data_IF_623160774915
#
_entry.id   IF_623160774915
#
_cell.length_a   1.000
_cell.length_b   1.000
_cell.length_c   1.000
_cell.angle_alpha   90.00
_cell.angle_beta   90.00
_cell.angle_gamma   90.00
#
_symmetry.space_group_name_H-M   'P 1'
#
loop_
_entity.id
_entity.type
_entity.pdbx_description
1 polymer ?
#
# COMPACT_ATOMS: atom_id res chain seq x y z
N UNK A 1 -17.23 9.14 58.50
CA UNK A 1 -17.05 8.62 57.09
C UNK A 1 -15.86 9.41 56.19
N UNK A 2 -14.54 9.04 55.83
CA UNK A 2 -14.31 8.37 55.07
C UNK A 2 -14.39 8.98 53.40
N UNK A 3 -13.35 8.88 52.58
CA UNK A 3 -11.40 8.97 52.58
C UNK A 3 -11.37 9.52 51.57
N UNK A 4 -10.18 10.44 51.61
CA UNK A 4 -8.82 11.29 50.86
C UNK A 4 -9.12 10.30 49.03
N UNK A 5 -8.39 10.72 48.63
CA UNK A 5 -7.03 12.20 48.43
C UNK A 5 -6.16 11.73 47.01
N UNK A 6 -5.57 12.74 46.17
CA UNK A 6 -4.74 12.57 45.23
C UNK A 6 -4.82 12.17 43.60
N UNK A 7 -4.41 12.48 42.96
CA UNK A 7 -2.93 13.15 42.66
C UNK A 7 -3.38 14.41 41.64
N UNK A 8 -1.79 15.57 42.34
CA UNK A 8 -1.46 16.32 41.61
C UNK A 8 -0.16 16.59 40.32
N UNK A 9 -0.40 17.37 39.34
CA UNK A 9 0.59 17.42 38.60
C UNK A 9 1.01 18.53 37.99
N UNK A 10 2.22 19.01 38.17
CA UNK A 10 2.37 20.65 38.17
C UNK A 10 3.01 20.73 36.64
N UNK A 11 2.89 21.56 36.10
CA UNK A 11 3.15 22.17 34.02
C UNK A 11 4.73 22.05 34.07
N UNK A 12 5.16 21.60 33.98
CA UNK A 12 6.68 21.68 33.39
C UNK A 12 7.41 20.64 32.85
N UNK A 13 8.19 20.43 31.39
CA UNK A 13 9.22 19.15 31.10
C UNK A 13 8.63 18.38 30.31
N UNK A 14 8.22 18.13 29.59
CA UNK A 14 8.97 17.56 27.92
C UNK A 14 8.39 17.82 27.14
N UNK A 15 9.49 18.71 26.51
CA UNK A 15 9.77 19.49 25.29
C UNK A 15 11.01 19.22 24.33
N UNK A 16 12.09 17.81 25.34
CA UNK A 16 13.30 17.47 24.09
C UNK A 16 12.63 16.30 23.80
N UNK A 17 11.82 15.29 24.28
CA UNK A 17 11.68 14.42 24.20
C UNK A 17 10.87 13.63 22.59
N UNK A 18 10.53 15.02 22.27
CA UNK A 18 8.82 14.69 21.22
C UNK A 18 9.80 15.26 19.97
N UNK A 19 11.31 16.03 19.77
CA UNK A 19 12.54 16.61 18.79
C UNK A 19 13.09 15.04 17.73
N UNK A 20 13.40 14.14 19.00
CA UNK A 20 14.05 13.09 19.01
C UNK A 20 13.17 11.75 18.30
N UNK A 21 11.63 11.50 18.22
CA UNK A 21 10.65 11.05 17.67
C UNK A 21 10.38 11.61 16.59
N UNK A 22 10.12 13.00 15.78
CA UNK A 22 9.81 13.29 14.70
C UNK A 22 11.22 13.10 13.26
N UNK A 23 12.34 12.89 13.64
CA UNK A 23 13.62 12.66 13.18
C UNK A 23 13.67 11.12 12.82
N UNK A 24 12.81 10.01 13.69
CA UNK A 24 12.44 8.82 13.42
C UNK A 24 11.70 8.37 12.19
N UNK A 25 10.46 9.22 12.43
CA UNK A 25 9.17 8.95 11.44
C UNK A 25 9.63 9.33 10.15
N UNK A 26 10.54 10.84 9.81
CA UNK A 26 10.87 11.02 8.42
C UNK A 26 11.81 9.78 7.72
N UNK A 27 12.49 8.97 8.40
CA UNK A 27 13.08 7.81 7.26
C UNK A 27 11.95 6.68 7.08
N UNK A 28 10.92 6.12 8.23
CA UNK A 28 9.83 5.45 7.94
C UNK A 28 8.81 5.52 7.04
N UNK A 29 8.33 6.94 7.20
CA UNK A 29 7.75 7.70 5.93
C UNK A 29 8.39 7.82 4.37
N UNK A 30 9.77 7.70 4.37
CA UNK A 30 10.29 7.36 3.06
C UNK A 30 10.32 6.40 2.72
N UNK A 31 10.15 5.21 3.50
CA UNK A 31 10.42 4.19 2.62
C UNK A 31 8.64 3.17 2.38
N UNK A 32 7.55 4.02 3.32
CA UNK A 32 6.01 4.26 2.93
C UNK A 32 6.20 4.78 1.35
N UNK A 33 6.46 5.58 0.86
CA UNK A 33 6.62 6.39 -0.37
C UNK A 33 6.63 5.46 -1.63
N UNK A 34 7.67 4.38 -1.08
CA UNK A 34 7.79 3.24 -2.51
C UNK A 34 6.15 2.42 -2.29
N UNK A 35 5.63 1.84 -1.21
CA UNK A 35 4.85 0.98 -1.43
C UNK A 35 3.66 1.96 -1.95
N UNK A 36 3.36 3.20 -1.90
CA UNK A 36 2.32 4.17 -3.03
C UNK A 36 2.83 4.08 -4.22
N UNK A 37 4.05 3.79 -4.69
CA UNK A 37 4.62 3.80 -6.05
C UNK A 37 3.72 1.80 -6.29
N UNK A 38 3.61 1.06 -5.66
CA UNK A 38 4.05 -0.51 -6.14
C UNK A 38 2.20 -0.80 -6.79
N UNK A 39 1.53 -0.10 -6.46
CA UNK A 39 -0.31 -0.27 -7.04
C UNK A 39 0.19 0.28 -8.98
N UNK A 40 1.00 1.30 -9.49
CA UNK A 40 1.01 0.69 -10.33
C UNK A 40 1.89 0.11 -10.81
N UNK A 41 1.50 -0.71 -12.63
CA UNK A 41 2.05 -1.17 -13.23
C UNK A 41 3.38 -0.24 -13.81
N UNK A 42 4.39 -0.29 -13.31
CA UNK A 42 5.80 0.05 -13.51
C UNK A 42 6.76 -0.04 -14.70
N UNK A 43 6.56 0.18 -15.73
CA UNK A 43 7.92 0.41 -16.61
C UNK A 43 8.73 1.12 -15.96
N UNK A 44 10.40 -0.10 -15.94
CA UNK A 44 11.31 0.77 -15.19
C UNK A 44 12.03 1.80 -15.42
N UNK A 45 12.38 2.24 -14.17
CA UNK A 45 13.32 3.60 -14.53
C UNK A 45 14.65 3.35 -14.34
N UNK A 46 15.54 3.14 -15.59
CA UNK A 46 17.14 2.84 -14.88
C UNK A 46 17.34 4.09 -14.74
N UNK A 47 18.35 4.51 -13.33
CA UNK A 47 18.88 5.63 -12.69
C UNK A 47 20.30 5.10 -13.07
N UNK A 48 21.14 6.02 -13.57
CA UNK A 48 22.61 5.46 -14.26
C UNK A 48 23.58 6.23 -12.48
N UNK A 49 24.90 5.12 -12.60
CA UNK A 49 24.91 5.00 -11.46
C UNK A 49 26.50 6.34 -11.94
N UNK A 50 26.58 7.17 -11.51
CA UNK A 50 28.11 8.17 -11.44
C UNK A 50 29.13 7.59 -10.28
N UNK A 51 30.31 7.76 -10.74
CA UNK A 51 31.63 6.98 -10.03
C UNK A 51 32.08 7.54 -8.87
N UNK A 52 32.53 6.90 -8.31
CA UNK A 52 33.46 7.20 -7.47
C UNK A 52 34.45 8.57 -7.26
N UNK A 53 34.47 9.11 -5.88
CA UNK A 53 35.57 9.63 -5.80
C UNK A 53 36.14 9.98 -4.46
N UNK A 54 36.82 9.45 -3.54
CA UNK A 54 37.58 9.23 -2.29
C UNK A 54 38.43 11.10 -2.26
N UNK A 55 38.37 10.94 -0.80
CA UNK A 55 39.72 12.16 0.09
C UNK A 55 39.16 11.70 1.45
N UNK A 56 40.87 11.77 1.77
CA UNK A 56 40.77 11.41 3.21
C UNK A 56 41.35 12.97 4.29
N UNK A 57 41.08 12.78 4.65
CA UNK A 57 41.56 13.58 6.37
C UNK A 57 41.01 13.56 7.46
N UNK A 58 40.92 13.26 8.45
CA UNK A 58 42.18 13.64 9.24
C UNK A 58 42.69 14.36 10.50
N UNK A 59 42.08 13.48 11.41
CA UNK A 59 42.33 14.13 13.28
C UNK A 59 41.58 13.26 14.01
N UNK A 60 42.48 13.00 15.83
CA UNK A 60 41.90 12.15 16.83
C UNK A 60 41.92 13.91 17.63
N UNK A 61 41.18 14.29 19.10
CA UNK A 61 40.58 13.00 19.86
C UNK A 61 39.79 13.45 20.51
N UNK A 62 39.22 12.69 21.68
CA UNK A 62 39.05 11.55 22.27
C UNK A 62 37.72 11.00 22.96
N UNK A 63 37.46 10.35 23.48
CA UNK A 63 36.90 9.12 24.37
C UNK A 63 35.76 9.74 25.04
N UNK A 64 34.36 8.98 25.44
CA UNK A 64 33.54 8.94 26.13
C UNK A 64 32.25 8.05 25.46
N UNK A 65 32.24 6.73 25.50
CA UNK A 65 30.95 5.94 25.37
C UNK A 65 29.98 6.22 24.15
N UNK A 66 30.02 5.49 23.21
CA UNK A 66 29.02 5.43 22.22
C UNK A 66 28.64 4.27 22.40
N UNK A 67 27.65 3.17 22.27
CA UNK A 67 27.37 1.82 21.74
C UNK A 67 26.67 2.26 20.64
N UNK A 68 27.76 1.52 19.31
CA UNK A 68 27.26 1.39 18.08
C UNK A 68 26.49 0.44 17.85
N UNK A 69 25.32 0.41 17.62
CA UNK A 69 24.11 0.08 16.95
C UNK A 69 24.54 0.27 15.74
N UNK A 70 25.81 -0.61 15.35
CA UNK A 70 26.06 -0.70 13.54
C UNK A 70 24.62 -0.86 13.11
N UNK A 71 24.85 0.27 12.11
CA UNK A 71 23.97 -0.17 10.96
C UNK A 71 24.46 -1.07 9.96
N UNK A 72 24.13 -2.56 10.39
CA UNK A 72 24.34 -3.31 9.68
C UNK A 72 24.33 -3.18 7.69
N UNK A 73 25.50 -3.00 6.86
CA UNK A 73 25.28 -2.44 5.84
C UNK A 73 24.17 -3.87 5.06
N UNK A 74 23.10 -3.53 4.00
CA UNK A 74 22.18 -4.27 3.24
C UNK A 74 23.36 -5.83 3.15
N UNK A 75 22.83 -7.11 3.49
CA UNK A 75 22.83 -8.15 3.85
C UNK A 75 22.58 -9.49 2.53
N UNK A 76 23.45 -9.77 1.80
CA UNK A 76 23.33 -10.16 0.36
C UNK A 76 22.73 -9.57 -0.55
N UNK A 77 23.69 -9.22 -1.61
CA UNK A 77 23.31 -9.16 -3.29
C UNK A 77 22.26 -9.72 -3.54
N UNK A 78 20.71 -9.70 -4.14
CA UNK A 78 20.05 -10.18 -4.41
C UNK A 78 20.11 -10.79 -5.65
N UNK A 79 21.12 -11.09 -5.98
CA UNK A 79 21.59 -11.35 -7.44
C UNK A 79 21.86 -10.25 -8.45
N UNK A 80 21.73 -10.62 -9.64
CA UNK A 80 21.60 -9.52 -10.49
C UNK A 80 20.10 -9.64 -10.78
N UNK A 81 19.45 -9.97 -10.50
CA UNK A 81 17.97 -9.96 -10.60
C UNK A 81 17.88 -8.48 -10.03
N UNK A 82 16.80 -7.56 -11.20
CA UNK A 82 16.28 -6.51 -10.88
C UNK A 82 15.26 -6.86 -9.94
N UNK A 83 14.79 -5.71 -9.40
CA UNK A 83 13.69 -5.46 -8.78
C UNK A 83 12.08 -5.33 -8.96
N UNK A 84 11.32 -5.61 -9.46
CA UNK A 84 10.14 -5.53 -10.12
C UNK A 84 8.78 -5.01 -9.09
N UNK A 85 8.86 -5.28 -8.04
CA UNK A 85 7.49 -5.21 -6.91
C UNK A 85 8.17 -5.05 -5.64
N UNK A 86 7.96 -4.08 -4.83
CA UNK A 86 8.12 -3.40 -3.73
C UNK A 86 6.31 -3.66 -2.91
N UNK A 87 5.74 -4.12 -1.46
CA UNK A 87 4.88 -4.62 -0.94
C UNK A 87 5.09 -4.30 0.48
N UNK A 88 4.33 -3.49 1.35
CA UNK A 88 3.84 -3.81 2.39
C UNK A 88 2.12 -3.47 3.09
N UNK A 89 2.64 -4.47 4.31
CA UNK A 89 1.24 -4.58 4.76
C UNK A 89 1.33 -4.21 6.10
N UNK A 90 0.89 -4.36 7.41
CA UNK A 90 0.22 -3.47 8.24
C UNK A 90 2.08 -3.36 9.03
N UNK A 91 2.26 -4.60 9.37
CA UNK A 91 3.89 -5.24 10.09
C UNK A 91 4.68 -5.86 9.60
N UNK A 92 4.54 -6.35 7.99
CA UNK A 92 5.58 -7.06 7.26
C UNK A 92 5.02 -6.64 6.09
N UNK A 93 6.64 -6.65 5.35
CA UNK A 93 7.14 -5.88 4.16
C UNK A 93 7.67 -7.32 2.68
N UNK A 94 7.50 -7.37 1.82
CA UNK A 94 7.56 -8.03 0.55
C UNK A 94 8.13 -7.04 -0.65
N UNK A 95 9.50 -8.14 -1.62
CA UNK A 95 10.13 -7.52 -2.52
C UNK A 95 9.26 -9.18 -3.51
N UNK A 96 9.14 -8.42 -4.97
CA UNK A 96 9.51 -9.17 -6.21
C UNK A 96 10.56 -9.20 -6.43
N UNK A 97 11.36 -9.81 -7.13
CA UNK A 97 12.53 -10.01 -7.94
C UNK A 97 12.32 -10.04 -9.35
N UNK A 98 13.16 -10.25 -10.35
CA UNK A 98 12.75 -9.70 -11.77
C UNK A 98 12.75 -11.32 -12.07
N UNK A 99 13.56 -12.50 -11.43
CA UNK A 99 12.79 -13.74 -12.02
C UNK A 99 11.74 -14.47 -11.00
N UNK A 100 10.91 -13.57 -10.38
CA UNK A 100 10.03 -13.76 -9.60
C UNK A 100 9.60 -13.94 -8.57
N UNK A 101 11.27 -14.65 -7.64
CA UNK A 101 10.64 -14.83 -6.27
C UNK A 101 9.92 -13.98 -5.44
N UNK A 102 9.65 -14.29 -4.54
CA UNK A 102 9.06 -13.34 -3.46
C UNK A 102 9.87 -13.72 -1.98
N UNK A 103 10.35 -12.47 -1.89
CA UNK A 103 10.98 -12.24 -0.31
C UNK A 103 10.08 -11.14 0.50
N UNK A 104 9.79 -11.74 1.89
CA UNK A 104 9.20 -11.75 3.23
C UNK A 104 10.08 -11.16 4.13
N UNK A 105 9.78 -10.22 5.06
CA UNK A 105 10.15 -10.00 6.37
C UNK A 105 9.27 -8.90 7.33
N UNK A 106 9.51 -8.75 8.79
CA UNK A 106 8.50 -7.99 9.33
C UNK A 106 7.50 -9.14 10.21
N UNK A 107 6.67 -8.87 11.00
CA UNK A 107 5.91 -9.65 11.99
C UNK A 107 5.54 -10.78 11.93
N UNK A 108 6.02 -12.10 12.57
CA UNK A 108 4.81 -13.31 12.59
C UNK A 108 3.91 -13.53 13.57
N UNK A 109 3.12 -13.56 13.10
CA UNK A 109 1.56 -14.03 13.76
C UNK A 109 0.83 -15.18 13.44
N UNK A 110 0.50 -14.99 11.90
CA UNK A 110 -0.52 -16.34 11.76
C UNK A 110 0.42 -16.75 10.55
N UNK A 111 1.39 -17.05 10.23
CA UNK A 111 2.05 -17.43 8.91
C UNK A 111 2.28 -16.44 7.65
N UNK A 112 1.67 -15.14 7.80
CA UNK A 112 2.23 -14.36 6.61
C UNK A 112 3.59 -14.03 6.16
N UNK A 113 4.29 -14.66 6.70
CA UNK A 113 5.56 -14.44 6.16
C UNK A 113 5.77 -15.82 5.01
N UNK A 114 4.93 -16.85 4.95
CA UNK A 114 4.99 -17.86 4.24
C UNK A 114 5.73 -19.27 4.38
N UNK A 115 6.39 -19.25 5.56
CA UNK A 115 7.57 -20.59 5.90
C UNK A 115 6.80 -21.23 7.27
N UNK A 116 7.46 -22.28 7.11
CA UNK A 116 7.38 -23.05 8.07
C UNK A 116 8.70 -22.66 9.12
N UNK A 117 9.67 -22.45 8.42
CA UNK A 117 11.39 -22.68 9.08
C UNK A 117 11.82 -21.79 9.80
N UNK A 118 10.82 -20.82 10.37
CA UNK A 118 11.11 -19.48 11.06
C UNK A 118 10.42 -20.48 13.06
N UNK A 119 10.41 -20.99 13.07
CA UNK A 119 9.73 -21.81 14.18
C UNK A 119 8.98 -20.68 15.01
N UNK A 120 7.81 -19.92 14.10
CA UNK A 120 7.02 -19.02 14.96
C UNK A 120 7.63 -17.42 14.78
N UNK A 121 8.71 -17.43 14.79
CA UNK A 121 9.46 -16.25 15.19
C UNK A 121 9.12 -15.18 13.72
N UNK A 122 9.12 -13.81 14.00
CA UNK A 122 9.13 -12.22 13.30
C UNK A 122 10.93 -12.20 12.94
N UNK A 123 10.79 -12.76 11.20
CA UNK A 123 11.97 -12.23 10.27
C UNK A 123 12.55 -11.03 9.96
N UNK A 124 13.60 -10.23 10.81
CA UNK A 124 14.14 -9.13 10.39
C UNK A 124 15.10 -8.84 9.07
N UNK A 125 15.30 -9.85 8.00
CA UNK A 125 15.52 -9.46 7.13
C UNK A 125 15.08 -9.88 6.34
N UNK A 126 14.79 -9.99 4.81
CA UNK A 126 14.41 -10.29 3.66
C UNK A 126 14.64 -11.81 3.61
N UNK A 127 14.04 -12.74 3.19
CA UNK A 127 13.53 -14.28 3.29
C UNK A 127 12.79 -15.03 2.57
N UNK A 128 12.92 -15.55 1.30
CA UNK A 128 12.18 -16.76 0.25
C UNK A 128 10.52 -16.79 0.84
N UNK A 129 9.90 -16.82 0.76
CA UNK A 129 8.74 -17.50 0.89
C UNK A 129 8.58 -19.08 -0.06
N UNK A 130 8.39 -19.94 0.96
CA UNK A 130 8.64 -21.53 0.53
C UNK A 130 7.67 -21.67 -0.28
N UNK A 131 7.34 -22.09 -1.70
CA UNK A 131 7.55 -22.57 -2.88
C UNK A 131 6.77 -21.55 -3.63
N UNK A 132 7.25 -20.43 -3.59
CA UNK A 132 7.35 -19.23 -4.79
C UNK A 132 8.66 -19.03 -5.19
N UNK A 133 9.05 -20.41 -5.54
CA UNK A 133 10.67 -20.40 -5.95
C UNK A 133 10.80 -19.77 -7.62
N UNK A 134 9.68 -19.33 -8.25
CA UNK A 134 9.79 -17.89 -9.84
C UNK A 134 8.55 -18.08 -10.14
N UNK A 135 8.60 -17.37 -11.02
CA UNK A 135 7.38 -16.67 -11.38
C UNK A 135 5.70 -15.58 -11.20
N UNK A 136 6.62 -15.17 -9.88
CA UNK A 136 5.18 -14.58 -9.16
C UNK A 136 4.84 -13.40 -9.68
N UNK A 137 3.66 -13.05 -10.69
CA UNK A 137 3.24 -11.93 -11.08
C UNK A 137 3.10 -10.15 -10.45
N UNK A 138 2.58 -10.60 -9.08
CA UNK A 138 2.48 -9.42 -8.18
C UNK A 138 2.24 -9.96 -6.81
N UNK A 139 2.42 -9.74 -6.09
CA UNK A 139 2.03 -9.93 -4.49
C UNK A 139 1.22 -8.69 -3.80
N UNK A 140 0.25 -8.85 -3.16
CA UNK A 140 -0.67 -8.04 -1.98
C UNK A 140 -0.81 -8.30 -0.66
N UNK A 141 -0.35 -7.48 0.46
CA UNK A 141 -0.50 -7.88 1.33
C UNK A 141 -1.03 -7.48 2.43
N UNK A 142 -2.10 -7.73 3.32
CA UNK A 142 -3.58 -6.83 4.16
C UNK A 142 -2.04 -6.92 5.35
N UNK A 143 -2.88 -7.17 6.63
CA UNK A 143 -2.55 -7.12 8.16
C UNK A 143 -2.26 -8.45 8.48
N UNK A 144 -2.56 -9.36 8.36
CA UNK A 144 -1.84 -10.75 8.92
C UNK A 144 -1.92 -11.68 7.76
N UNK A 145 -2.36 -11.51 6.19
CA UNK A 145 -2.55 -12.08 5.39
C UNK A 145 -1.84 -11.72 4.14
N UNK A 146 -1.36 -12.89 3.19
CA UNK A 146 -0.97 -12.31 1.62
C UNK A 146 -1.32 -12.78 0.56
N UNK A 147 -1.21 -12.59 -0.23
CA UNK A 147 -1.67 -12.93 -1.95
C UNK A 147 -0.66 -12.88 -2.61
N UNK A 148 -0.40 -13.97 -3.64
CA UNK A 148 0.42 -13.89 -5.41
C UNK A 148 -0.01 -14.46 -6.16
N UNK A 149 0.48 -13.99 -7.02
CA UNK A 149 -0.32 -13.96 -8.46
C UNK A 149 0.70 -14.44 -9.76
N UNK A 150 0.35 -16.16 -9.64
CA UNK A 150 1.45 -17.03 -10.83
C UNK A 150 0.63 -16.72 -11.76
N UNK A 151 1.06 -16.71 -12.58
CA UNK A 151 1.03 -17.03 -14.15
C UNK A 151 -0.90 -16.97 -13.93
N UNK A 152 -1.33 -15.69 -13.48
CA UNK A 152 -2.89 -15.84 -13.95
C UNK A 152 -3.63 -16.69 -12.90
N UNK A 153 -2.74 -17.86 -11.69
CA UNK A 153 -3.31 -18.33 -10.66
C UNK A 153 -3.11 -17.67 -9.52
N UNK A 154 -4.17 -17.19 -8.16
CA UNK A 154 -4.25 -16.62 -7.21
C UNK A 154 -3.69 -17.20 -6.25
N UNK A 155 -2.89 -17.01 -5.18
CA UNK A 155 -2.16 -18.23 -4.01
C UNK A 155 -2.44 -17.28 -3.12
N UNK A 156 -2.99 -17.45 -1.42
CA UNK A 156 -3.37 -17.02 -0.60
C UNK A 156 -2.52 -17.66 0.74
N UNK A 157 -2.06 -16.77 1.64
CA UNK A 157 -1.23 -17.49 2.75
C UNK A 157 -1.64 -16.74 3.77
N UNK A 158 -1.38 -17.02 5.15
CA UNK A 158 -1.24 -15.89 6.18
C UNK A 158 -2.55 -17.00 7.49
N UNK A 159 -3.52 -15.71 8.17
CA UNK A 159 -4.56 -15.63 8.76
C UNK A 159 -5.49 -16.23 7.80
N UNK A 160 -6.45 -16.59 8.46
CA UNK A 160 -7.73 -17.74 7.58
C UNK A 160 -8.73 -17.64 8.58
N UNK A 161 -8.73 -16.86 9.88
CA UNK A 161 -10.29 -17.00 10.53
C UNK A 161 -11.22 -16.41 10.91
N UNK A 162 -11.04 -15.34 9.55
CA UNK A 162 -12.26 -14.47 8.97
C UNK A 162 -12.72 -14.94 7.40
N UNK A 163 -12.10 -15.46 7.18
CA UNK A 163 -12.62 -16.65 5.65
C UNK A 163 -11.22 -15.60 4.18
N UNK A 164 -10.73 -14.77 4.69
CA UNK A 164 -9.54 -14.17 3.94
C UNK A 164 -8.78 -14.84 2.91
N UNK A 165 -8.27 -15.98 3.16
CA UNK A 165 -7.53 -16.71 1.86
C UNK A 165 -8.63 -17.29 1.42
N UNK A 166 -9.88 -17.18 1.45
CA UNK A 166 -10.52 -17.48 0.02
C UNK A 166 -10.56 -19.21 -0.45
N UNK A 167 -10.51 -20.13 0.72
CA UNK A 167 -10.56 -21.64 0.93
C UNK A 167 -11.83 -22.24 1.19
N UNK A 168 -12.91 -21.84 1.56
CA UNK A 168 -14.25 -22.21 2.33
C UNK A 168 -13.86 -23.28 3.47
N UNK A 169 -12.71 -23.07 4.21
CA UNK A 169 -11.94 -23.63 5.41
C UNK A 169 -12.09 -22.79 6.89
N UNK A 170 -11.93 -21.71 6.69
CA UNK A 170 -11.78 -20.56 7.79
C UNK A 170 -10.04 -20.32 8.34
N UNK A 171 -9.30 -21.68 7.93
CA UNK A 171 -8.06 -21.89 8.31
C UNK A 171 -6.92 -21.06 8.07
N UNK A 172 -5.95 -20.52 8.95
CA UNK A 172 -4.71 -20.12 8.30
C UNK A 172 -3.93 -20.92 7.77
N UNK A 173 -3.09 -20.71 7.23
CA UNK A 173 -1.94 -21.33 6.47
C UNK A 173 -0.41 -20.71 5.80
N UNK A 174 0.86 -21.28 6.77
CA UNK A 174 1.87 -21.49 6.75
C UNK A 174 2.59 -21.24 5.43
N UNK A 175 1.48 -21.39 4.46
CA UNK A 175 2.19 -21.75 2.75
C UNK A 175 1.76 -21.27 1.67
N UNK A 176 1.88 -20.46 0.71
CA UNK A 176 1.11 -20.21 -0.33
C UNK A 176 0.04 -21.25 -0.90
N UNK A 177 -0.90 -21.34 -0.84
CA UNK A 177 -1.71 -22.09 -1.52
C UNK A 177 -3.19 -21.48 -2.53
N UNK A 178 -3.67 -22.10 -3.57
CA UNK A 178 -4.19 -22.00 -4.29
C UNK A 178 -5.34 -21.59 -4.32
N UNK A 179 -6.35 -20.55 -4.46
CA UNK A 179 -7.43 -19.98 -4.20
C UNK A 179 -8.50 -20.38 -5.06
N UNK A 180 -9.20 -22.42 -5.21
CA UNK A 180 -10.16 -22.85 -5.88
C UNK A 180 -11.05 -22.28 -6.68
N UNK A 181 -11.74 -21.31 -5.76
CA UNK A 181 -13.08 -20.55 -6.07
C UNK A 181 -12.47 -19.55 -7.77
N UNK A 182 -11.16 -19.55 -7.72
CA UNK A 182 -10.77 -18.65 -8.75
C UNK A 182 -10.12 -19.32 -9.94
N UNK A 183 -10.15 -21.10 -9.82
CA UNK A 183 -9.68 -21.59 -10.37
C UNK A 183 -9.74 -21.39 -12.55
N UNK A 184 -10.92 -20.62 -12.61
CA UNK A 184 -11.73 -20.87 -13.84
C UNK A 184 -11.74 -19.44 -14.41
N UNK A 185 -10.52 -18.55 -13.50
CA UNK A 185 -10.57 -16.97 -13.72
C UNK A 185 -9.17 -16.45 -13.72
N UNK A 186 -8.44 -15.92 -15.09
CA UNK A 186 -7.29 -15.52 -14.64
C UNK A 186 -7.34 -14.39 -14.17
N UNK A 187 -6.66 -14.19 -12.85
CA UNK A 187 -6.77 -12.98 -11.72
C UNK A 187 -5.06 -12.33 -12.39
N UNK A 188 -5.54 -10.90 -12.61
CA UNK A 188 -4.67 -9.86 -12.77
C UNK A 188 -3.61 -8.89 -11.75
N UNK A 189 -4.96 -8.77 -10.94
CA UNK A 189 -4.46 -7.98 -9.67
C UNK A 189 -5.41 -8.29 -8.29
N UNK A 190 -4.68 -8.62 -7.00
CA UNK A 190 -5.08 -8.38 -5.98
C UNK A 190 -4.82 -7.54 -5.51
N UNK A 191 -5.97 -7.17 -4.50
CA UNK A 191 -5.69 -6.79 -3.01
C UNK A 191 -5.93 -7.41 -1.61
N UNK A 192 -5.32 -6.75 -0.26
CA UNK A 192 -5.51 -7.60 0.56
C UNK A 192 -5.90 -6.15 1.63
N UNK A 193 -6.85 -6.47 2.78
CA UNK A 193 -7.31 -5.24 3.44
C UNK A 193 -6.76 -5.91 5.09
N UNK A 194 -7.69 -5.78 6.02
CA UNK A 194 -7.18 -6.00 7.49
C UNK A 194 -7.80 -7.64 7.69
N UNK A 195 -9.00 -8.49 7.65
CA UNK A 195 -9.66 -9.29 7.50
C UNK A 195 -10.31 -9.93 6.32
N UNK A 196 -10.25 -8.87 4.80
CA UNK A 196 -10.40 -9.46 3.80
C UNK A 196 -9.78 -9.36 2.32
N UNK A 197 -10.03 -9.51 1.03
CA UNK A 197 -9.36 -9.75 0.10
C UNK A 197 -9.90 -9.19 -1.03
N UNK A 198 -9.23 -9.13 -2.48
CA UNK A 198 -10.36 -8.55 -3.12
C UNK A 198 -9.29 -9.17 -4.16
N UNK A 199 -9.87 -9.70 -5.55
CA UNK A 199 -8.80 -9.93 -7.15
C UNK A 199 -9.60 -9.58 -7.78
N UNK A 200 -9.36 -8.96 -9.11
CA UNK A 200 -9.88 -8.36 -10.54
C UNK A 200 -9.23 -9.20 -11.17
N UNK A 201 -9.90 -10.03 -12.32
CA UNK A 201 -9.45 -10.67 -13.32
C UNK A 201 -9.53 -9.93 -14.92
N UNK A 202 -9.09 -11.06 -15.76
CA UNK A 202 -8.83 -10.38 -16.81
C UNK A 202 -9.42 -10.02 -17.54
N UNK A 203 -10.90 -10.32 -17.49
CA UNK A 203 -12.31 -9.84 -18.33
C UNK A 203 -12.84 -8.37 -17.46
N UNK A 204 -11.92 -8.17 -15.95
CA UNK A 204 -12.35 -7.01 -14.99
C UNK A 204 -13.45 -7.44 -14.23
N UNK A 205 -13.62 -8.63 -14.11
CA UNK A 205 -14.52 -8.93 -12.86
C UNK A 205 -14.10 -8.88 -11.26
N UNK A 206 -14.36 -7.82 -10.88
CA UNK A 206 -14.25 -8.13 -9.46
C UNK A 206 -14.71 -9.50 -7.97
N UNK A 207 -13.77 -9.40 -7.17
CA UNK A 207 -14.10 -10.83 -6.15
C UNK A 207 -14.01 -10.28 -5.21
N UNK A 208 -14.55 -10.61 -4.02
CA UNK A 208 -14.04 -10.24 -2.87
C UNK A 208 -14.59 -11.14 -1.45
N UNK A 209 -13.83 -11.46 -0.51
CA UNK A 209 -14.12 -12.46 0.43
C UNK A 209 -13.60 -11.99 1.42
N UNK A 210 -14.07 -13.05 2.92
CA UNK A 210 -13.28 -12.91 3.99
C UNK A 210 -14.61 -11.85 5.31
N UNK A 211 -13.82 -10.70 6.12
CA UNK A 211 -14.86 -10.31 6.69
C UNK A 211 -15.71 -9.44 6.09
N UNK A 212 -17.10 -9.06 6.54
CA UNK A 212 -17.70 -7.91 5.84
C UNK A 212 -18.91 -7.04 6.70
N UNK A 213 -18.31 -7.07 8.14
CA UNK A 213 -18.90 -5.89 9.21
C UNK A 213 -19.50 -4.84 8.63
N UNK A 214 -18.91 -3.97 7.53
CA UNK A 214 -18.95 -2.58 7.41
C UNK A 214 -19.61 -3.25 5.64
N UNK A 215 -19.85 -3.99 5.12
CA UNK A 215 -19.73 -4.31 4.00
C UNK A 215 -18.74 -4.10 2.93
N UNK A 216 -17.83 -4.26 3.58
CA UNK A 216 -16.63 -3.89 2.86
C UNK A 216 -15.94 -4.45 1.51
N UNK A 217 -17.49 -5.94 1.13
CA UNK A 217 -17.36 -7.19 0.56
C UNK A 217 -18.39 -6.23 -1.04
N UNK A 218 -18.87 -5.34 -0.70
CA UNK A 218 -19.73 -4.69 -1.78
C UNK A 218 -21.30 -5.66 -2.53
N UNK A 219 -21.66 -6.96 -1.41
CA UNK A 219 -22.16 -7.79 -1.86
C UNK A 219 -23.94 -7.38 -0.81
N UNK A 220 -24.36 -6.04 -1.00
CA UNK A 220 -25.16 -5.77 -0.42
C UNK A 220 -25.78 -5.87 1.32
N UNK A 221 -25.00 -6.69 2.20
CA UNK A 221 -25.11 -7.21 3.57
C UNK A 221 -23.73 -7.42 4.01
N UNK A 222 -24.04 -7.15 5.34
CA UNK A 222 -22.58 -7.61 5.88
C UNK A 222 -22.55 -9.06 6.25
N UNK A 223 -22.74 -10.30 5.10
CA UNK A 223 -22.27 -11.41 5.64
C UNK A 223 -21.47 -11.69 5.17
N UNK A 224 -20.25 -12.11 5.97
CA UNK A 224 -18.50 -13.00 5.69
C UNK A 224 -19.16 -14.10 4.25
N UNK A 225 -17.97 -14.20 3.68
CA UNK A 225 -17.59 -14.91 2.40
C UNK A 225 -16.22 -15.61 2.92
N UNK A 226 -16.42 -17.24 2.83
CA UNK A 226 -15.15 -17.80 2.84
C UNK A 226 -14.65 -18.68 1.64
N UNK A 227 -15.39 -17.85 0.48
CA UNK A 227 -14.50 -18.56 -0.76
C UNK A 227 -14.77 -17.14 -1.81
N UNK A 228 -14.09 -17.00 -2.46
CA UNK A 228 -14.49 -15.61 -3.59
C UNK A 228 -15.92 -15.08 -4.43
N UNK A 229 -16.46 -13.93 -3.43
CA UNK A 229 -17.68 -14.11 -4.15
C UNK A 229 -18.13 -12.99 -5.20
N UNK A 230 -18.60 -12.83 -6.28
CA UNK A 230 -18.18 -11.92 -7.58
C UNK A 230 -19.14 -10.75 -7.12
N UNK A 231 -18.66 -9.93 -6.81
CA UNK A 231 -19.85 -8.00 -6.82
C UNK A 231 -20.53 -8.15 -7.88
N UNK A 232 -21.72 -8.39 -7.61
CA UNK A 232 -22.81 -7.93 -8.52
C UNK A 232 -23.17 -6.82 -9.14
N UNK A 233 -23.41 -5.55 -8.18
CA UNK A 233 -23.22 -4.31 -8.41
C UNK A 233 -22.39 -3.89 -9.47
N UNK A 234 -21.04 -4.33 -9.88
CA UNK A 234 -20.28 -4.35 -11.18
C UNK A 234 -20.69 -4.60 -12.20
N UNK A 235 -21.52 -5.66 -12.58
CA UNK A 235 -21.46 -6.15 -13.85
C UNK A 235 -22.15 -4.87 -14.69
N UNK A 236 -21.22 -5.07 -15.69
CA UNK A 236 -21.29 -4.39 -17.23
C UNK A 236 -19.95 -3.48 -17.06
N UNK A 237 -19.21 -3.52 -15.32
CA UNK A 237 -17.97 -2.42 -15.86
C UNK A 237 -16.75 -3.13 -15.55
N UNK A 238 -15.96 -2.57 -16.12
CA UNK A 238 -14.85 -3.28 -16.39
C UNK A 238 -13.74 -2.81 -15.35
N UNK A 239 -13.62 -3.42 -14.33
CA UNK A 239 -12.45 -2.86 -13.62
C UNK A 239 -11.22 -3.13 -13.52
N UNK A 240 -10.48 -1.88 -13.47
CA UNK A 240 -8.80 -1.73 -13.80
C UNK A 240 -7.71 -2.21 -12.40
N UNK A 241 -8.23 -1.60 -11.39
CA UNK A 241 -7.67 -1.32 -10.23
C UNK A 241 -8.87 -1.62 -9.15
N UNK A 242 -7.84 -2.17 -8.12
CA UNK A 242 -8.63 -2.46 -6.65
C UNK A 242 -7.81 -2.20 -5.37
N UNK A 243 -8.42 -1.22 -4.31
CA UNK A 243 -7.31 -1.63 -3.16
C UNK A 243 -8.18 -1.71 -1.94
N UNK A 244 -8.03 -1.54 -1.01
CA UNK A 244 -8.02 -2.57 0.66
C UNK A 244 -7.99 -1.90 1.44
N UNK A 245 -8.37 -0.96 2.20
CA UNK A 245 -8.05 -0.77 3.71
C UNK A 245 -8.48 -1.83 4.66
N UNK A 246 -8.79 -0.96 6.06
CA UNK A 246 -9.45 -1.80 7.29
C UNK A 246 -10.34 -2.53 7.15
N UNK A 247 -11.55 -1.47 6.89
CA UNK A 247 -12.60 -1.75 6.94
C UNK A 247 -13.69 -1.20 5.78
N UNK A 248 -12.74 -0.73 4.40
CA UNK A 248 -13.73 0.01 3.00
C UNK A 248 -12.31 -0.37 2.18
N UNK A 249 -13.42 -0.74 0.96
CA UNK A 249 -12.41 -0.76 0.13
C UNK A 249 -12.71 0.22 -1.22
N UNK A 250 -11.87 0.18 -2.36
CA UNK A 250 -11.99 0.70 -3.42
C UNK A 250 -12.15 0.53 -5.10
N UNK A 251 -12.22 0.72 -6.12
CA UNK A 251 -11.83 0.52 -7.14
C UNK A 251 -11.88 1.42 -8.32
N UNK A 252 -11.23 0.92 -9.24
CA UNK A 252 -10.80 2.50 -10.32
C UNK A 252 -11.46 1.66 -11.96
N UNK A 253 -12.27 1.57 -12.36
CA UNK A 253 -12.83 0.73 -13.80
C UNK A 253 -11.79 1.56 -14.71
N UNK A 254 -12.03 0.66 -15.94
CA UNK A 254 -11.34 1.01 -17.40
C UNK A 254 -11.66 2.82 -17.91
N UNK A 255 -12.59 3.28 -17.96
CA UNK A 255 -13.38 4.21 -18.10
C UNK A 255 -12.69 5.26 -17.66
N UNK A 256 -12.09 4.88 -15.93
CA UNK A 256 -11.63 5.54 -14.84
C UNK A 256 -12.47 6.73 -14.08
N UNK A 257 -13.96 5.81 -13.74
CA UNK A 257 -14.75 6.19 -12.42
C UNK A 257 -14.32 5.47 -11.78
N UNK A 258 -13.71 6.07 -10.23
CA UNK A 258 -13.48 5.56 -8.84
C UNK A 258 -15.08 5.39 -8.03
N UNK A 259 -14.65 4.39 -7.37
CA UNK A 259 -16.30 3.70 -6.74
C UNK A 259 -15.91 3.28 -5.42
N UNK A 260 -16.51 3.41 -4.12
CA UNK A 260 -16.00 3.08 -3.02
C UNK A 260 -16.72 2.23 -2.41
N UNK A 261 -16.42 1.96 -1.22
CA UNK A 261 -17.94 0.94 -0.50
C UNK A 261 -16.94 0.49 1.14
N UNK A 262 -18.10 0.43 1.87
CA UNK A 262 -17.72 -0.33 3.50
C UNK A 262 -17.61 0.47 3.86
N UNK A 263 -16.56 0.46 5.06
CA UNK A 263 -16.62 1.91 6.50
C UNK A 263 -16.85 3.16 5.92
N UNK A 264 -18.30 3.85 6.60
CA UNK A 264 -17.98 5.13 6.33
C UNK A 264 -17.39 6.26 6.88
N UNK A 265 -17.09 5.87 8.39
CA UNK A 265 -15.90 6.15 9.17
C UNK A 265 -14.99 7.05 9.19
N UNK A 266 -14.78 8.40 9.58
CA UNK A 266 -13.74 9.21 9.31
C UNK A 266 -14.30 10.34 7.85
N UNK A 267 -15.27 9.64 6.90
CA UNK A 267 -15.12 10.27 5.90
C UNK A 267 -14.59 9.43 4.60
N UNK A 268 -14.27 7.91 5.13
CA UNK A 268 -12.98 7.22 4.42
C UNK A 268 -13.84 6.97 2.60
N UNK A 269 -14.69 7.02 2.63
CA UNK A 269 -15.05 6.74 1.16
C UNK A 269 -15.42 7.93 0.40
N UNK A 270 -15.52 9.53 0.93
CA UNK A 270 -15.24 10.77 0.02
C UNK A 270 -16.74 10.90 -0.34
N UNK A 271 -18.09 10.21 0.23
CA UNK A 271 -19.32 10.88 0.10
C UNK A 271 -19.46 12.05 0.43
N UNK A 272 -19.00 12.60 1.59
CA UNK A 272 -19.38 14.12 1.62
C UNK A 272 -19.75 14.12 3.35
N UNK A 273 -20.05 12.41 3.94
CA UNK A 273 -20.34 11.98 5.17
C UNK A 273 -19.86 10.81 5.50
N UNK A 274 -20.56 10.37 6.65
CA UNK A 274 -19.60 8.95 7.96
C UNK A 274 -20.31 7.86 7.47
N UNK A 275 -21.09 7.70 6.73
CA UNK A 275 -22.49 6.59 6.49
C UNK A 275 -21.53 5.67 6.09
N UNK A 276 -21.74 4.08 6.43
CA UNK A 276 -21.11 2.78 5.41
C UNK A 276 -22.28 2.51 4.00
N UNK A 277 -21.47 1.75 3.43
CA UNK A 277 -22.00 1.73 2.08
C UNK A 277 -21.98 -0.06 1.66
N UNK A 278 -22.98 -0.58 1.62
CA UNK A 278 -22.86 -2.23 1.08
C UNK A 278 -22.71 -2.70 -0.05
N UNK A 279 -22.56 -1.09 -1.04
CA UNK A 279 -22.44 -1.92 -2.42
C UNK A 279 -20.99 -1.03 -2.96
N UNK A 280 -20.67 -0.82 -4.04
CA UNK A 280 -19.66 0.13 -4.45
C UNK A 280 -20.24 1.09 -5.13
N UNK A 281 -20.04 2.50 -4.57
CA UNK A 281 -20.62 3.72 -5.43
C UNK A 281 -19.84 4.98 -5.55
N UNK A 282 -20.06 5.52 -6.86
CA UNK A 282 -19.45 5.91 -7.27
C UNK A 282 -19.27 7.55 -6.47
N UNK A 283 -17.64 7.74 -6.57
CA UNK A 283 -17.26 9.44 -5.88
C UNK A 283 -17.39 10.33 -6.61
N UNK A 284 -18.92 10.63 -6.86
CA UNK A 284 -18.96 11.81 -7.27
C UNK A 284 -18.21 13.29 -7.62
N UNK A 285 -17.76 13.75 -6.26
CA UNK A 285 -16.92 14.51 -6.23
C UNK A 285 -15.92 14.49 -7.32
N UNK A 286 -15.17 13.39 -7.63
CA UNK A 286 -13.84 13.01 -9.08
C UNK A 286 -14.63 13.10 -9.99
N UNK A 287 -16.09 12.10 -10.27
CA UNK A 287 -16.40 12.53 -11.87
C UNK A 287 -16.45 13.46 -12.45
N UNK A 288 -17.24 15.02 -11.21
CA UNK A 288 -17.18 16.46 -11.71
C UNK A 288 -16.34 16.44 -12.65
N UNK A 289 -14.90 15.65 -12.04
CA UNK A 289 -13.71 16.40 -12.46
C UNK A 289 -13.79 16.36 -13.91
N UNK A 290 -14.60 15.48 -15.17
CA UNK A 290 -14.65 15.77 -16.24
C UNK A 290 -13.44 14.65 -17.79
N UNK A 291 -12.49 15.81 -17.75
CA UNK A 291 -11.85 15.46 -18.84
C UNK A 291 -10.40 14.95 -18.25
N UNK A 292 -10.05 14.52 -16.67
CA UNK A 292 -9.35 13.48 -16.09
C UNK A 292 -9.58 11.88 -15.63
N UNK A 293 -10.12 11.33 -15.63
CA UNK A 293 -10.36 10.07 -15.23
C UNK A 293 -9.07 9.35 -14.35
N UNK A 294 -9.51 8.68 -13.12
CA UNK A 294 -8.80 8.52 -11.79
C UNK A 294 -8.12 6.97 -12.67
N UNK A 295 -6.23 7.03 -12.62
CA UNK A 295 -5.96 5.90 -12.93
C UNK A 295 -5.72 4.90 -11.90
N UNK A 296 -5.01 5.03 -10.69
CA UNK A 296 -5.05 4.35 -9.25
C UNK A 296 -6.06 4.68 -8.15
N UNK A 297 -6.02 3.71 -7.31
CA UNK A 297 -6.22 3.91 -5.80
C UNK A 297 -5.56 3.58 -4.78
N UNK A 298 -5.60 4.02 -3.56
CA UNK A 298 -4.94 3.59 -2.37
C UNK A 298 -5.61 3.55 -1.41
N UNK A 299 -5.90 2.34 -0.36
CA UNK A 299 -6.65 2.59 1.02
C UNK A 299 -5.35 2.39 2.05
N UNK A 300 -5.17 3.58 3.09
CA UNK A 300 -4.95 2.79 4.17
C UNK A 300 -5.99 2.73 5.23
N UNK A 301 -5.74 2.79 6.42
CA UNK A 301 -6.42 2.10 7.60
C UNK A 301 -7.56 2.84 6.96
N UNK A 302 -7.71 4.15 7.61
CA UNK A 302 -8.74 5.12 7.32
C UNK A 302 -8.72 5.95 6.61
N UNK A 303 -8.05 6.14 5.70
CA UNK A 303 -7.77 7.24 4.49
C UNK A 303 -7.92 6.15 3.35
N UNK A 304 -8.18 7.28 2.27
CA UNK A 304 -8.15 6.74 0.73
C UNK A 304 -7.01 8.05 -0.47
N UNK A 305 -6.62 7.25 -1.27
CA UNK A 305 -5.68 8.19 -2.05
C UNK A 305 -5.73 7.95 -3.18
N UNK A 306 -6.40 8.55 -4.12
CA UNK A 306 -6.17 8.38 -6.08
C UNK A 306 -5.53 8.87 -6.67
N UNK A 307 -4.80 8.82 -7.68
CA UNK A 307 -4.13 8.97 -8.23
C UNK A 307 -4.69 9.42 -9.99
N UNK A 308 -4.97 10.70 -10.47
CA UNK A 308 -5.70 11.11 -11.94
C UNK A 308 -4.37 10.54 -12.84
N UNK A 309 -5.04 10.58 -14.80
CA UNK A 309 -4.51 10.35 -15.26
C UNK A 309 -3.22 11.40 -15.51
N UNK A 310 -3.79 12.93 -15.75
CA UNK A 310 -2.82 13.86 -15.33
C UNK A 310 -1.97 13.96 -14.06
N UNK A 311 -1.48 13.06 -13.01
CA UNK A 311 -1.25 12.95 -12.33
C UNK A 311 -1.16 13.74 -11.13
N UNK A 312 -2.59 14.12 -10.86
CA UNK A 312 -3.26 14.86 -9.74
C UNK A 312 -3.01 13.59 -8.85
N UNK A 313 -3.09 13.94 -7.49
CA UNK A 313 -3.23 13.45 -6.36
C UNK A 313 -4.07 13.95 -5.52
N UNK A 314 -5.46 13.08 -5.29
CA UNK A 314 -6.78 13.13 -4.03
C UNK A 314 -6.57 12.55 -3.05
N UNK A 315 -6.40 12.94 -1.67
CA UNK A 315 -6.80 12.32 -0.34
C UNK A 315 -7.94 12.49 0.51
N UNK A 316 -8.36 11.73 1.49
CA UNK A 316 -9.94 12.01 1.75
C UNK A 316 -9.94 11.02 2.91
N UNK A 317 -10.51 11.00 4.01
CA UNK A 317 -10.61 10.36 5.00
C UNK A 317 -10.31 10.76 6.55
N UNK A 318 -9.45 10.14 7.48
CA UNK A 318 -9.31 10.55 8.59
C UNK A 318 -7.78 11.16 8.13
N UNK A 319 -7.57 12.48 8.90
CA UNK A 319 -6.31 12.85 9.16
C UNK A 319 -5.54 13.04 10.14
N UNK A 320 -5.99 13.01 11.24
CA UNK A 320 -5.42 12.86 12.88
C UNK A 320 -3.61 12.63 12.94
N UNK A 321 -3.06 12.23 11.98
CA UNK A 321 -1.63 11.50 11.76
C UNK A 321 -1.08 12.60 10.65
N UNK A 322 -1.58 13.44 9.55
CA UNK A 322 -0.88 14.29 8.55
C UNK A 322 -1.12 13.64 7.59
N UNK A 323 -1.78 11.91 7.47
CA UNK A 323 -1.79 11.03 6.24
C UNK A 323 -2.27 11.88 4.93
N UNK A 324 -3.07 12.53 5.37
CA UNK A 324 -3.77 13.24 4.41
C UNK A 324 -2.90 14.11 3.26
N UNK A 325 -1.67 14.53 3.72
CA UNK A 325 -0.66 15.45 3.16
C UNK A 325 -1.11 17.28 2.89
N UNK A 326 -2.61 17.67 3.40
CA UNK A 326 -3.07 18.51 3.17
C UNK A 326 -2.57 19.87 3.61
N UNK A 327 -1.60 19.91 4.91
CA UNK A 327 -1.11 20.82 5.87
C UNK A 327 -1.60 20.79 7.05
N UNK A 328 -2.61 19.86 7.71
CA UNK A 328 -3.18 19.84 8.56
C UNK A 328 -3.49 18.48 9.25
N UNK A 329 -3.98 18.00 10.52
CA UNK A 329 -4.87 16.71 10.83
C UNK A 329 -5.76 16.99 10.82
N UNK A 330 -6.48 17.81 10.00
CA UNK A 330 -8.26 17.37 9.78
C UNK A 330 -8.25 16.35 9.10
N UNK A 331 -9.79 15.58 9.20
CA UNK A 331 -10.62 14.72 8.45
C UNK A 331 -11.29 14.96 7.47
N UNK A 332 -11.63 14.13 6.43
CA UNK A 332 -12.10 15.10 4.96
C UNK A 332 -13.04 13.95 4.83
N UNK A 333 -13.69 14.37 4.58
CA UNK A 333 -15.53 13.52 3.93
C UNK A 333 -15.97 13.16 2.57
N UNK A 334 -14.72 14.46 1.57
CA UNK A 334 -14.84 14.79 0.38
C UNK A 334 -13.67 14.50 -0.38
N UNK A 335 -12.91 14.01 -1.23
CA UNK A 335 -11.53 13.94 -2.08
C UNK A 335 -11.03 15.71 -2.23
N UNK A 336 -9.79 15.86 -1.60
CA UNK A 336 -9.49 16.75 -1.51
C UNK A 336 -8.04 16.78 -2.41
N UNK A 337 -7.46 17.87 -3.15
CA UNK A 337 -6.47 17.96 -4.60
C UNK A 337 -5.13 17.99 -3.06
N UNK A 338 -4.06 16.91 -3.72
CA UNK A 338 -2.92 17.41 -2.79
C UNK A 338 -1.94 18.23 -2.76
N UNK A 339 -1.57 18.98 -2.40
CA UNK A 339 -0.28 20.06 -3.19
C UNK A 339 0.93 20.20 -2.65
N UNK A 340 1.73 19.46 -3.70
CA UNK A 340 2.94 19.06 -3.65
C UNK A 340 3.43 20.82 -3.44
N UNK A 341 4.55 21.33 -2.56
CA UNK A 341 5.34 22.31 -2.82
C UNK A 341 6.34 22.25 -4.32
N UNK A 342 6.47 24.12 -5.35
CA UNK A 342 7.04 23.80 -6.33
C UNK A 342 8.75 22.98 -6.49
N UNK A 343 8.53 21.63 -7.22
CA UNK A 343 9.50 21.02 -7.41
C UNK A 343 9.66 19.34 -7.45
N UNK A 344 8.16 19.41 -6.54
CA UNK A 344 7.62 17.68 -7.32
C UNK A 344 7.22 17.25 -8.04
N UNK A 345 7.87 17.35 -9.65
CA UNK A 345 7.26 16.80 -10.79
C UNK A 345 7.41 15.27 -10.79
N UNK A 346 6.25 15.14 -10.34
CA UNK A 346 5.79 13.10 -10.69
C UNK A 346 6.17 12.86 -12.24
N UNK A 347 7.31 13.22 -13.24
CA UNK A 347 7.61 13.23 -14.28
C UNK A 347 6.57 12.34 -15.40
N UNK A 348 5.63 12.43 -16.32
CA UNK A 348 5.39 11.71 -17.38
C UNK A 348 6.46 12.13 -18.12
N UNK A 349 6.75 10.77 -18.85
CA UNK A 349 7.38 10.54 -19.76
C UNK A 349 6.95 10.75 -21.24
N UNK A 350 7.33 12.09 -21.35
CA UNK A 350 6.54 12.34 -22.77
C UNK A 350 7.74 12.88 -23.75
N UNK A 351 7.66 12.33 -25.14
CA UNK A 351 8.60 12.29 -26.02
C UNK A 351 9.08 13.74 -26.42
N UNK A 352 10.16 14.43 -25.55
CA UNK A 352 10.73 15.49 -25.87
C UNK A 352 11.63 15.62 -27.24
N UNK A 353 10.94 16.13 -28.66
CA UNK A 353 11.41 16.31 -29.76
C UNK A 353 12.62 17.14 -29.48
N UNK A 354 13.95 16.76 -29.90
CA UNK A 354 14.96 17.59 -30.04
C UNK A 354 14.50 18.95 -30.95
N UNK A 355 14.12 19.69 -29.81
CA UNK A 355 14.48 20.94 -30.62
C UNK A 355 15.33 21.59 -30.81
N UNK A 356 15.88 21.86 -32.01
CA UNK A 356 17.61 22.67 -32.94
C UNK A 356 17.10 24.35 -31.95
N UNK A 357 18.41 24.87 -31.34
CA UNK A 357 18.45 26.02 -30.75
C UNK A 357 19.28 26.92 -32.10
N UNK A 358 18.18 27.97 -32.19
CA UNK A 358 18.67 28.53 -33.02
C UNK A 358 18.22 30.05 -32.84
N UNK A 359 19.48 30.84 -32.70
CA UNK A 359 19.62 32.01 -32.65
C UNK A 359 19.49 32.76 -30.72
N UNK A 360 20.17 33.10 -30.22
CA UNK A 360 20.95 34.13 -31.23
C UNK A 360 21.33 35.89 -30.38
N UNK A 361 22.76 36.79 -30.55
CA UNK A 361 22.52 38.19 -29.85
C UNK A 361 23.22 37.96 -28.11
N UNK A 362 24.40 38.64 -28.18
CA UNK A 362 24.81 38.92 -27.17
C UNK A 362 26.21 39.79 -27.13
N UNK A 363 26.05 41.45 -27.13
CA UNK A 363 27.33 42.39 -27.40
C UNK A 363 28.11 42.43 -26.05
N UNK A 364 29.04 42.98 -26.14
CA UNK A 364 29.97 43.43 -24.75
C UNK A 364 31.01 43.27 -25.10
N UNK A 365 32.19 44.24 -25.76
CA UNK A 365 33.63 44.36 -26.25
C UNK A 365 33.70 45.15 -27.12
#
# INVERSE_FOLDING_TARGET
ARVSRAWGLSPHGDTMKRRSSLARLTDEAREALVAAAAAIPATPVLVPHGADRHTVDGGSTSGGERGDRAVRSPGESFGTSPLRQVAAGEHFSALVTGDGRVLTWGRYSFGQLGRDADGGASAREPRAVEGLDGGVASVALGADHAAAIVRGTLLCWGSGSYGQLGRGDGESSRRARVVSGLAHHAVVRAACGWSFSAAVTSDGKLFTWGTATHGQLGHENCVRREVPTRVTALRGMHVAAVACGEAHAACVTADGALLTWGCGSDGRLGHGDNVDRFTPEPVQALRRLGDDPMRAVACGSTHTLALSQAGRVFSWGGGSGGQLGQGDCEAQAMPVRVHFGHGAAFGTAGAGVAGDSVGGGGGGG
#
